data_IF_431064036227
#
_entry.id   IF_431064036227
#
_cell.length_a   1.000
_cell.length_b   1.000
_cell.length_c   1.000
_cell.angle_alpha   90.00
_cell.angle_beta   90.00
_cell.angle_gamma   90.00
#
_symmetry.space_group_name_H-M   'P 1'
#
loop_
_entity.id
_entity.type
_entity.pdbx_description
1 polymer ?
#
# COMPACT_ATOMS: atom_id res chain seq x y z
N UNK A 1 -14.93 -57.17 36.92
CA UNK A 1 -15.99 -56.56 36.01
C UNK A 1 -14.82 -54.85 36.20
N UNK A 2 -14.14 -54.58 35.66
CA UNK A 2 -13.23 -53.09 35.31
C UNK A 2 -13.88 -52.34 34.38
N UNK A 3 -14.23 -50.92 34.61
CA UNK A 3 -15.28 -50.14 34.22
C UNK A 3 -13.59 -49.03 33.46
N UNK A 4 -13.30 -49.00 32.41
CA UNK A 4 -12.65 -48.26 31.54
C UNK A 4 -13.43 -46.73 31.51
N UNK A 5 -12.40 -46.04 32.33
CA UNK A 5 -13.03 -45.03 32.18
C UNK A 5 -12.40 -44.08 31.05
N UNK A 6 -12.85 -43.73 30.05
CA UNK A 6 -12.34 -42.98 29.06
C UNK A 6 -12.26 -41.37 29.46
N UNK A 7 -11.55 -41.06 29.74
CA UNK A 7 -11.46 -39.43 29.96
C UNK A 7 -11.24 -38.80 29.09
N UNK A 8 -12.03 -38.67 27.89
CA UNK A 8 -11.93 -37.34 26.56
C UNK A 8 -11.52 -36.42 27.19
N UNK A 9 -10.12 -36.15 27.24
CA UNK A 9 -9.99 -34.72 27.21
C UNK A 9 -10.10 -33.95 26.35
N UNK A 10 -11.17 -33.29 26.14
CA UNK A 10 -11.21 -32.19 25.40
C UNK A 10 -10.22 -30.89 25.40
N UNK A 11 -8.95 -31.17 24.69
CA UNK A 11 -8.47 -30.26 24.44
C UNK A 11 -8.78 -29.26 23.97
N UNK A 12 -9.63 -28.15 24.67
CA UNK A 12 -9.92 -26.79 24.18
C UNK A 12 -8.59 -25.95 23.88
N UNK A 13 -7.67 -26.07 22.58
CA UNK A 13 -6.77 -25.51 22.16
C UNK A 13 -6.98 -24.19 22.76
N UNK A 14 -6.21 -22.67 22.63
CA UNK A 14 -6.52 -21.73 22.59
C UNK A 14 -7.01 -21.07 21.28
N UNK A 15 -8.03 -20.58 21.15
CA UNK A 15 -8.18 -20.18 19.91
C UNK A 15 -7.61 -18.61 19.79
N UNK A 16 -6.63 -18.75 19.67
CA UNK A 16 -5.68 -16.99 19.46
C UNK A 16 -6.83 -16.62 18.35
N UNK A 17 -7.69 -15.88 18.95
CA UNK A 17 -8.06 -14.08 18.32
C UNK A 17 -7.07 -13.63 17.63
N UNK A 18 -5.89 -13.98 16.63
CA UNK A 18 -5.27 -12.78 16.28
C UNK A 18 -6.56 -11.60 15.70
N UNK A 19 -6.67 -10.67 17.06
CA UNK A 19 -7.07 -9.59 16.46
C UNK A 19 -5.40 -8.97 15.22
N UNK A 20 -5.62 -9.01 13.86
CA UNK A 20 -4.95 -8.67 12.88
C UNK A 20 -5.39 -7.01 12.94
N UNK A 21 -4.95 -6.19 14.05
CA UNK A 21 -5.25 -4.87 13.34
C UNK A 21 -4.83 -4.71 11.98
N UNK A 22 -5.83 -4.54 11.53
CA UNK A 22 -5.74 -3.52 9.89
C UNK A 22 -5.56 -2.26 9.68
N UNK A 23 -4.10 -2.00 9.54
CA UNK A 23 -3.26 -0.80 9.42
C UNK A 23 -4.41 0.09 8.86
N UNK A 24 -4.19 1.02 9.09
CA UNK A 24 -5.01 2.43 8.23
C UNK A 24 -4.28 1.96 6.62
N UNK A 25 -4.79 2.70 5.54
CA UNK A 25 -4.04 2.72 4.44
C UNK A 25 -2.92 4.07 4.87
N UNK A 26 -3.33 4.79 5.54
CA UNK A 26 -2.39 5.84 5.38
C UNK A 26 -1.10 5.58 6.31
N UNK A 27 -1.45 4.61 7.53
CA UNK A 27 -0.36 4.32 8.24
C UNK A 27 0.48 3.45 7.47
N UNK A 28 -0.16 2.43 6.73
CA UNK A 28 1.06 1.54 5.68
C UNK A 28 1.53 2.38 4.60
N UNK A 29 0.98 3.55 4.29
CA UNK A 29 1.70 4.27 3.69
C UNK A 29 3.42 5.05 4.25
N UNK A 30 2.78 5.65 5.40
CA UNK A 30 3.88 6.05 5.73
C UNK A 30 4.99 5.18 6.59
N UNK A 31 4.35 4.22 6.74
CA UNK A 31 5.62 2.76 6.89
C UNK A 31 6.17 2.57 5.84
N UNK A 32 5.62 2.54 4.69
CA UNK A 32 6.62 2.04 3.26
C UNK A 32 7.56 3.01 2.90
N UNK A 33 7.03 4.48 3.25
CA UNK A 33 7.43 5.34 2.48
C UNK A 33 8.97 5.79 3.82
N UNK A 34 8.57 5.72 5.04
CA UNK A 34 9.59 5.98 6.11
C UNK A 34 10.83 4.47 5.88
N UNK A 35 10.45 3.61 5.26
CA UNK A 35 11.42 2.51 5.04
C UNK A 35 11.97 2.41 3.37
N UNK A 36 12.07 3.55 2.89
CA UNK A 36 12.38 4.15 1.47
C UNK A 36 11.72 4.03 0.09
N UNK A 37 10.32 4.04 0.65
CA UNK A 37 9.62 3.74 -0.62
C UNK A 37 9.54 4.73 -1.40
N UNK A 38 9.34 5.18 -2.71
CA UNK A 38 9.37 6.20 -3.39
C UNK A 38 7.32 6.77 -3.51
N UNK A 39 7.43 8.09 -2.74
CA UNK A 39 6.17 8.62 -3.20
C UNK A 39 5.57 9.05 -4.27
N UNK A 40 4.60 8.89 -4.95
CA UNK A 40 3.96 9.24 -6.04
C UNK A 40 3.12 9.87 -6.50
N UNK A 41 2.95 11.64 -6.32
CA UNK A 41 2.03 12.08 -6.59
C UNK A 41 1.20 11.78 -8.01
N UNK A 42 0.42 11.13 -8.53
CA UNK A 42 -0.25 10.96 -10.14
C UNK A 42 -0.74 12.19 -10.63
N UNK A 43 -1.36 13.17 -9.31
CA UNK A 43 -2.37 14.59 -10.31
C UNK A 43 -1.71 15.28 -11.07
N UNK A 44 -2.37 16.48 -11.01
CA UNK A 44 -1.43 17.16 -12.35
C UNK A 44 -0.63 18.08 -11.31
N UNK A 45 0.59 19.14 -12.47
CA UNK A 45 1.20 19.42 -11.49
C UNK A 45 0.88 20.80 -10.88
N UNK A 46 -0.64 21.18 -11.35
CA UNK A 46 -1.30 22.22 -10.78
C UNK A 46 -1.59 22.04 -9.16
N UNK A 47 -2.23 20.73 -9.52
CA UNK A 47 -3.09 19.94 -8.07
C UNK A 47 -1.84 19.83 -7.16
N UNK A 48 -0.36 19.33 -7.68
CA UNK A 48 0.63 19.08 -6.90
C UNK A 48 1.32 20.35 -6.13
N UNK A 49 0.82 21.44 -7.09
CA UNK A 49 2.17 22.92 -6.45
C UNK A 49 0.61 23.57 -5.72
N UNK A 50 -0.34 23.21 -5.36
CA UNK A 50 -1.35 23.83 -4.84
C UNK A 50 -1.71 22.99 -3.09
N UNK A 51 -0.76 21.94 -2.73
CA UNK A 51 -0.68 21.46 -2.11
C UNK A 51 -0.28 19.85 -2.17
N UNK A 52 0.76 19.12 -1.65
CA UNK A 52 1.23 17.98 -1.91
C UNK A 52 1.62 17.40 -0.59
N UNK A 53 1.39 15.84 -0.19
CA UNK A 53 2.39 15.05 0.72
C UNK A 53 3.82 15.25 0.61
N UNK A 54 4.19 15.58 1.98
CA UNK A 54 5.59 15.80 2.12
C UNK A 54 6.62 14.50 1.66
N UNK A 55 7.43 15.16 0.51
CA UNK A 55 8.64 14.25 -0.02
C UNK A 55 7.87 13.23 -1.25
N UNK A 56 6.55 13.90 -1.38
CA UNK A 56 6.32 13.31 -3.01
C UNK A 56 6.94 14.14 -4.12
N UNK A 57 7.27 13.08 -4.98
CA UNK A 57 7.33 13.58 -6.00
C UNK A 57 6.29 13.48 -7.20
N UNK A 58 6.43 14.35 -8.30
CA UNK A 58 4.82 14.26 -9.36
C UNK A 58 5.01 13.87 -10.74
N UNK A 59 4.57 12.91 -10.49
CA UNK A 59 4.52 12.05 -12.08
C UNK A 59 2.88 12.59 -12.81
N UNK A 60 2.09 13.00 -13.20
CA UNK A 60 0.78 12.87 -13.66
C UNK A 60 0.47 11.52 -14.15
N UNK A 61 -0.27 10.84 -14.19
CA UNK A 61 -0.62 9.47 -14.28
C UNK A 61 -0.53 9.41 -16.09
N UNK A 62 -0.77 9.90 -16.55
CA UNK A 62 -0.56 10.14 -18.16
C UNK A 62 0.59 10.33 -18.37
N UNK A 63 1.58 10.84 -18.15
CA UNK A 63 3.08 10.94 -18.04
C UNK A 63 4.17 9.36 -17.41
N UNK A 64 3.22 9.09 -16.90
CA UNK A 64 3.94 8.05 -16.18
C UNK A 64 4.24 6.55 -16.84
N UNK A 65 3.68 6.25 -18.16
CA UNK A 65 4.10 5.91 -18.68
C UNK A 65 5.72 5.89 -19.45
N UNK A 66 6.16 6.88 -19.56
CA UNK A 66 7.26 7.36 -20.41
C UNK A 66 8.42 8.03 -19.05
N UNK A 67 8.17 8.17 -17.86
CA UNK A 67 8.34 8.49 -16.78
C UNK A 67 8.83 7.31 -15.71
N UNK A 68 8.98 6.22 -16.20
CA UNK A 68 9.15 5.13 -15.41
C UNK A 68 10.62 5.20 -14.80
N UNK A 69 11.39 5.63 -15.22
CA UNK A 69 13.13 5.46 -15.27
C UNK A 69 13.18 6.50 -13.57
N UNK A 70 12.52 7.36 -13.83
CA UNK A 70 12.98 8.09 -12.78
C UNK A 70 12.22 7.45 -11.05
N UNK A 71 11.37 6.23 -11.48
CA UNK A 71 11.14 5.54 -9.95
C UNK A 71 12.48 4.55 -9.76
N UNK A 72 13.07 4.22 -10.55
CA UNK A 72 14.24 3.21 -10.43
C UNK A 72 14.07 2.00 -10.94
N UNK A 73 14.50 1.15 -10.58
CA UNK A 73 14.33 -0.15 -10.68
C UNK A 73 12.92 -0.76 -10.27
N UNK A 74 12.64 -1.98 -10.61
CA UNK A 74 11.19 -2.22 -10.51
C UNK A 74 10.96 -2.79 -9.27
N UNK A 75 12.12 -3.49 -8.63
CA UNK A 75 12.41 -4.02 -7.34
C UNK A 75 11.95 -3.01 -6.66
N UNK A 76 12.33 -1.63 -6.89
CA UNK A 76 12.20 -0.22 -5.74
C UNK A 76 10.23 -0.33 -5.36
N UNK A 77 10.54 -0.30 -3.96
CA UNK A 77 9.28 0.04 -3.37
C UNK A 77 8.47 1.15 -4.56
N UNK A 78 7.01 1.41 -4.30
CA UNK A 78 6.20 2.63 -4.59
C UNK A 78 4.96 2.95 -3.88
N UNK A 79 4.85 3.95 -3.81
CA UNK A 79 3.20 4.55 -2.79
C UNK A 79 3.21 5.46 -3.92
N UNK A 80 1.41 5.39 -4.68
CA UNK A 80 1.12 6.31 -5.17
C UNK A 80 -0.34 6.75 -4.62
N UNK A 81 -0.50 8.24 -4.73
CA UNK A 81 -2.25 8.74 -4.44
C UNK A 81 -2.32 9.75 -5.62
N UNK A 82 -3.42 9.73 -5.45
CA UNK A 82 -4.34 10.72 -6.24
C UNK A 82 -5.42 11.46 -5.08
N UNK A 83 -5.90 12.31 -6.18
CA UNK A 83 -7.23 13.05 -5.43
C UNK A 83 -8.10 12.19 -4.84
N UNK A 84 -8.89 10.88 -5.85
CA UNK A 84 -10.10 10.52 -5.22
C UNK A 84 -9.74 8.83 -5.25
N UNK A 85 -8.96 8.56 -5.86
CA UNK A 85 -8.66 7.14 -6.21
C UNK A 85 -8.05 6.51 -7.21
N UNK A 86 -9.04 7.35 -8.21
CA UNK A 86 -9.39 6.64 -9.85
C UNK A 86 -7.62 6.71 -10.52
N UNK A 87 -6.86 7.65 -10.45
CA UNK A 87 -6.05 7.84 -11.27
C UNK A 87 -4.80 6.68 -10.46
N UNK A 88 -4.95 6.85 -9.22
CA UNK A 88 -4.09 6.26 -8.60
C UNK A 88 -4.16 4.12 -8.53
N UNK A 89 -4.96 4.11 -8.93
CA UNK A 89 -5.64 2.76 -9.43
C UNK A 89 -5.41 2.33 -10.58
N UNK A 90 -4.93 3.20 -11.22
CA UNK A 90 -4.60 3.08 -13.23
C UNK A 90 -2.92 3.28 -13.08
N UNK A 91 -2.67 4.34 -11.99
CA UNK A 91 -0.85 4.15 -12.22
C UNK A 91 -0.56 2.99 -11.66
N UNK A 92 -1.38 2.51 -10.44
CA UNK A 92 -0.67 1.34 -9.63
C UNK A 92 -0.82 -0.31 -11.27
N UNK A 93 -2.04 -0.38 -11.77
CA UNK A 93 -2.49 -1.46 -12.35
C UNK A 93 -0.72 -0.79 -13.43
N UNK A 94 -0.88 -0.15 -14.25
CA UNK A 94 0.23 0.35 -14.72
C UNK A 94 1.70 -0.05 -14.60
N UNK A 95 2.24 0.22 -13.49
CA UNK A 95 3.66 0.22 -12.70
C UNK A 95 3.63 -1.88 -12.56
N UNK A 96 2.64 -2.06 -12.31
CA UNK A 96 2.50 -3.99 -11.93
C UNK A 96 2.71 -4.08 -13.30
N UNK A 97 1.93 -3.99 -14.42
CA UNK A 97 2.23 -4.43 -15.78
C UNK A 97 3.66 -4.21 -16.68
N UNK A 98 4.20 -3.24 -15.73
CA UNK A 98 5.31 -2.99 -16.08
C UNK A 98 6.48 -3.15 -15.39
N UNK A 99 5.94 -4.41 -14.65
CA UNK A 99 7.39 -5.15 -13.71
C UNK A 99 7.93 -4.78 -12.13
N UNK A 100 7.05 -3.46 -12.28
CA UNK A 100 6.82 -3.18 -10.76
C UNK A 100 6.35 -3.86 -9.47
N UNK A 101 7.57 -4.65 -8.57
CA UNK A 101 7.09 -5.48 -7.38
C UNK A 101 5.98 -5.32 -6.65
N UNK A 102 6.29 -3.97 -5.89
CA UNK A 102 5.91 -3.32 -4.77
C UNK A 102 5.19 -2.01 -4.87
N UNK A 103 4.21 -2.03 -5.25
CA UNK A 103 3.41 -1.20 -5.78
C UNK A 103 1.65 -0.77 -4.65
N UNK A 104 2.25 -0.01 -3.85
CA UNK A 104 0.85 0.69 -2.50
C UNK A 104 -0.01 1.60 -3.05
N UNK A 105 -0.86 1.33 -3.07
CA UNK A 105 -1.84 2.45 -3.86
C UNK A 105 -2.81 3.21 -2.60
N UNK A 106 -2.11 4.34 -1.68
CA UNK A 106 -2.75 4.98 -0.82
C UNK A 106 -4.20 5.21 -1.49
N UNK A 107 -4.69 5.36 -2.76
CA UNK A 107 -5.79 5.95 -3.41
C UNK A 107 -5.60 7.71 -2.72
N UNK A 108 -6.46 8.09 -2.02
CA UNK A 108 -7.04 9.62 -2.08
C UNK A 108 -5.85 10.01 -0.96
N UNK A 109 -5.09 11.04 -1.49
CA UNK A 109 -4.33 12.29 -0.68
C UNK A 109 -5.00 12.18 0.96
N UNK A 110 -6.44 12.42 1.34
CA UNK A 110 -6.56 12.61 2.70
C UNK A 110 -6.19 11.24 3.07
N UNK A 111 -6.77 10.03 2.79
CA UNK A 111 -6.10 8.76 3.36
C UNK A 111 -4.93 8.68 3.93
N UNK A 112 -3.50 9.78 4.03
CA UNK A 112 -2.50 9.93 4.40
C UNK A 112 -2.40 10.15 6.00
N UNK A 113 -3.69 10.97 6.40
CA UNK A 113 -3.52 11.17 7.90
C UNK A 113 -4.16 10.16 8.79
#
# INVERSE_FOLDING_TARGET
MKSVLVVAALLAGPFLVSCAHQRSAGAEAHQRVDAGATLVDVRTPEEFAAGHLPGAMNIPVDELPQRLAELGSPEKPVVVYCRSGARSSRAEQLLKERGFQDVFNLGPMSAWE
#
